data_IF_690834731574
#
_entry.id   IF_690834731574
#
_cell.length_a   1.000
_cell.length_b   1.000
_cell.length_c   1.000
_cell.angle_alpha   90.00
_cell.angle_beta   90.00
_cell.angle_gamma   90.00
#
_symmetry.space_group_name_H-M   'P 1'
#
loop_
_entity.id
_entity.type
_entity.pdbx_description
1 polymer ?
#
# COMPACT_ATOMS: atom_id res chain seq x y z
N UNK A 1 -4.87 -1.69 -14.04
CA UNK A 1 -5.53 -2.47 -12.88
C UNK A 1 -7.18 -2.37 -12.93
N UNK A 2 -7.45 -2.39 -12.14
CA UNK A 2 -9.11 -2.74 -11.78
C UNK A 2 -9.16 -2.54 -10.06
N UNK A 3 -10.04 -1.63 -9.61
CA UNK A 3 -10.23 -1.05 -7.99
C UNK A 3 -11.66 -2.50 -8.43
N UNK A 4 -11.30 -2.97 -7.11
CA UNK A 4 -12.40 -4.49 -6.70
C UNK A 4 -13.05 -3.87 -5.29
N UNK A 5 -12.49 -2.73 -4.18
CA UNK A 5 -13.29 -2.71 -3.70
C UNK A 5 -12.66 -1.65 -2.47
N UNK A 6 -12.93 -0.56 -1.82
CA UNK A 6 -12.33 0.18 -0.53
C UNK A 6 -11.36 -1.21 0.40
N UNK A 7 -10.27 -0.60 0.68
CA UNK A 7 -9.48 -1.54 1.67
C UNK A 7 -9.23 -0.83 2.73
N UNK A 8 -9.08 0.09 3.10
CA UNK A 8 -9.08 0.59 4.16
C UNK A 8 -8.98 2.33 4.32
N UNK A 9 -8.42 3.48 5.46
CA UNK A 9 -7.53 3.98 5.54
C UNK A 9 -7.18 4.57 6.53
N UNK A 10 -5.86 5.48 6.29
CA UNK A 10 -5.09 6.15 7.19
C UNK A 10 -5.09 7.17 7.58
N UNK A 11 -4.94 8.32 8.48
CA UNK A 11 -5.02 10.07 8.85
C UNK A 11 -3.39 9.71 9.60
N UNK A 12 -2.73 10.34 9.52
CA UNK A 12 -1.45 11.07 9.57
C UNK A 12 -1.32 12.94 9.98
N UNK A 13 -0.24 12.84 10.71
CA UNK A 13 0.34 14.43 10.47
C UNK A 13 1.71 13.79 9.11
N UNK A 14 1.65 14.57 7.88
CA UNK A 14 3.01 14.68 7.26
C UNK A 14 4.38 15.29 7.91
N UNK A 15 5.09 15.30 7.17
CA UNK A 15 6.44 15.74 7.59
C UNK A 15 6.35 17.36 7.74
N UNK A 16 5.45 18.15 6.91
CA UNK A 16 5.19 19.64 7.53
C UNK A 16 4.45 19.69 8.35
N UNK A 17 3.69 18.87 9.12
CA UNK A 17 3.02 19.04 10.59
C UNK A 17 1.20 19.06 9.85
N UNK A 18 1.14 19.24 8.87
CA UNK A 18 -0.31 19.18 8.07
C UNK A 18 -1.09 17.77 8.15
N UNK A 19 -2.71 17.66 8.36
CA UNK A 19 -3.30 16.30 8.54
C UNK A 19 -3.16 15.85 6.95
N UNK A 20 -3.61 14.45 6.96
CA UNK A 20 -3.43 13.39 5.50
C UNK A 20 -3.98 12.71 5.75
N UNK A 21 -4.99 12.33 5.15
CA UNK A 21 -5.52 11.13 5.11
C UNK A 21 -5.19 10.50 3.28
N UNK A 22 -5.33 9.60 3.70
CA UNK A 22 -4.93 8.62 2.46
C UNK A 22 -5.95 7.14 2.72
N UNK A 23 -6.82 7.25 1.41
CA UNK A 23 -7.86 6.03 1.35
C UNK A 23 -7.22 4.87 0.42
N UNK A 24 -7.07 3.51 0.72
CA UNK A 24 -6.84 2.84 0.26
C UNK A 24 -7.85 1.57 -0.90
N UNK A 25 -7.06 1.03 -1.61
CA UNK A 25 -8.39 0.30 -2.65
C UNK A 25 -7.72 -1.25 -2.62
N UNK A 26 -8.55 -2.09 -2.65
CA UNK A 26 -8.04 -3.19 -2.78
C UNK A 26 -8.07 -3.80 -4.66
N UNK A 27 -7.26 -4.25 -5.53
CA UNK A 27 -6.72 -3.77 -6.92
C UNK A 27 -6.09 -4.78 -7.68
N UNK A 28 -6.68 -5.39 -8.22
CA UNK A 28 -6.32 -6.63 -9.86
C UNK A 28 -5.28 -5.84 -10.75
N UNK A 29 -4.23 -6.61 -10.63
CA UNK A 29 -3.16 -6.15 -11.16
C UNK A 29 -4.28 -6.62 -13.18
N UNK A 30 -3.85 -5.76 -14.03
CA UNK A 30 -4.38 -5.59 -15.42
C UNK A 30 -3.28 -6.16 -16.08
N UNK A 31 -3.05 -5.43 -17.41
CA UNK A 31 -1.55 -5.64 -17.98
C UNK A 31 -0.34 -4.59 -17.34
N UNK A 32 0.61 -4.26 -18.30
CA UNK A 32 2.02 -3.46 -17.93
C UNK A 32 3.31 -4.25 -17.27
N UNK A 33 4.21 -3.73 -17.47
CA UNK A 33 5.16 -3.81 -16.67
C UNK A 33 5.73 -2.92 -15.92
N UNK A 34 6.70 -3.11 -14.61
CA UNK A 34 7.12 -2.13 -14.16
C UNK A 34 9.01 -1.85 -14.83
N UNK A 35 8.64 -0.40 -14.93
CA UNK A 35 9.70 0.31 -14.87
C UNK A 35 10.32 1.49 -14.02
N UNK A 36 11.68 1.86 -13.73
CA UNK A 36 12.05 2.46 -12.68
C UNK A 36 11.68 4.25 -13.16
N UNK A 37 11.69 4.70 -11.51
CA UNK A 37 11.36 5.74 -11.86
C UNK A 37 12.20 6.54 -10.97
N UNK A 38 12.32 8.09 -10.53
CA UNK A 38 12.52 8.52 -9.57
C UNK A 38 12.02 8.59 -8.31
N UNK A 39 10.75 7.98 -7.90
CA UNK A 39 9.99 7.76 -6.75
C UNK A 39 10.25 6.23 -6.36
N UNK A 40 10.39 5.43 -7.39
CA UNK A 40 10.28 3.99 -7.32
C UNK A 40 11.06 3.34 -8.01
N UNK A 41 11.91 2.87 -7.42
CA UNK A 41 13.60 2.19 -7.85
C UNK A 41 13.31 0.72 -8.17
N UNK A 42 12.07 0.42 -7.35
CA UNK A 42 11.81 -1.50 -7.46
C UNK A 42 10.80 -1.68 -7.20
N UNK A 43 10.21 -2.87 -7.44
CA UNK A 43 8.72 -3.38 -7.20
C UNK A 43 9.06 -5.38 -6.98
N UNK A 44 8.26 -5.62 -6.22
CA UNK A 44 8.27 -6.99 -6.11
C UNK A 44 7.23 -7.15 -5.67
N UNK A 45 6.46 -8.71 -6.50
CA UNK A 45 5.30 -9.19 -5.43
C UNK A 45 6.03 -10.34 -4.49
N UNK A 46 5.02 -10.07 -3.71
CA UNK A 46 5.23 -11.02 -2.38
C UNK A 46 4.29 -11.59 -1.77
N UNK A 47 4.15 -12.52 -0.93
CA UNK A 47 2.32 -13.16 0.19
C UNK A 47 3.01 -11.65 1.13
N UNK A 48 1.50 -11.63 1.33
CA UNK A 48 1.41 -10.65 2.60
C UNK A 48 1.90 -10.87 3.77
N UNK A 49 2.47 -12.15 4.60
CA UNK A 49 3.90 -12.40 5.14
C UNK A 49 4.73 -11.59 4.91
N UNK A 50 5.39 -11.72 3.98
CA UNK A 50 6.57 -11.28 3.28
C UNK A 50 6.28 -10.05 3.68
N UNK A 51 5.37 -9.23 2.69
CA UNK A 51 5.44 -7.63 3.10
C UNK A 51 5.50 -7.42 4.30
N UNK A 52 4.62 -7.63 5.41
CA UNK A 52 4.40 -7.31 7.01
C UNK A 52 5.99 -7.44 6.67
N UNK A 53 6.85 -8.33 6.55
CA UNK A 53 8.21 -7.97 7.31
C UNK A 53 9.01 -6.66 6.96
N UNK A 54 9.13 -6.35 5.94
CA UNK A 54 9.66 -5.27 4.80
C UNK A 54 8.79 -4.04 5.21
N UNK A 55 7.80 -3.57 5.27
CA UNK A 55 7.12 -2.41 5.30
C UNK A 55 7.58 -1.70 6.21
N UNK A 56 8.28 -0.66 6.06
CA UNK A 56 9.06 0.24 7.39
C UNK A 56 8.19 0.90 8.30
N UNK A 57 6.27 1.40 7.59
CA UNK A 57 5.84 2.10 8.89
C UNK A 57 4.54 1.16 9.42
N UNK A 58 4.70 1.32 10.72
CA UNK A 58 3.63 0.70 11.01
C UNK A 58 2.03 0.88 10.86
N UNK A 59 1.80 1.78 10.34
CA UNK A 59 0.58 2.31 9.73
C UNK A 59 -0.10 1.55 8.51
N UNK A 60 1.04 1.00 7.55
CA UNK A 60 0.86 0.36 6.60
C UNK A 60 0.56 -1.25 7.02
N UNK A 61 1.54 -1.76 8.05
CA UNK A 61 1.71 -3.00 8.66
C UNK A 61 -0.27 -3.15 9.02
N UNK A 62 -0.71 -2.28 9.68
CA UNK A 62 -1.50 -2.01 10.73
C UNK A 62 -2.89 -2.30 9.57
N UNK A 63 -2.61 -1.74 8.46
CA UNK A 63 -3.82 -1.99 7.16
C UNK A 63 -3.93 -3.77 6.68
N UNK A 64 -2.82 -3.93 6.24
CA UNK A 64 -2.84 -5.36 6.33
C UNK A 64 -3.48 -6.32 6.83
N UNK A 65 -2.75 -6.03 8.46
CA UNK A 65 -3.47 -6.96 9.47
C UNK A 65 -5.11 -6.64 9.95
N UNK A 66 -5.44 -5.72 9.52
CA UNK A 66 -6.81 -4.78 9.97
C UNK A 66 -7.89 -5.93 8.99
N UNK A 67 -7.07 -5.61 7.94
CA UNK A 67 -8.01 -5.72 6.59
C UNK A 67 -7.48 -7.21 6.08
N UNK A 68 -7.65 -8.51 6.02
CA UNK A 68 -7.22 -9.79 5.53
C UNK A 68 -7.80 -9.44 4.21
N UNK A 69 -6.89 -10.74 3.09
CA UNK A 69 -7.36 -10.84 1.57
C UNK A 69 -8.51 -11.99 1.82
N UNK A 70 -9.22 -11.83 1.98
CA UNK A 70 -10.24 -12.95 1.68
C UNK A 70 -10.63 -12.96 0.08
#
# INVERSE_FOLDING_TARGET
CRLVRPYGWTAYLDRKGREKIVRYWLMQPADGTFRPSEEVDRLRWLTVEDALQLLTYERDRALLRENPLD
#
